data_IF_260503748049
#
_entry.id   IF_260503748049
#
_cell.length_a   1.000
_cell.length_b   1.000
_cell.length_c   1.000
_cell.angle_alpha   90.00
_cell.angle_beta   90.00
_cell.angle_gamma   90.00
#
_symmetry.space_group_name_H-M   'P 1'
#
loop_
_entity.id
_entity.type
_entity.pdbx_description
1 polymer ?
#
# COMPACT_ATOMS: atom_id res chain seq x y z
N UNK A 1 -4.06 19.43 -8.32
CA UNK A 1 -3.18 18.43 -7.54
C UNK A 1 -4.23 17.16 -8.12
N UNK A 2 -3.83 16.16 -8.48
CA UNK A 2 -4.28 14.90 -8.78
C UNK A 2 -3.75 13.39 -7.90
N UNK A 3 -4.93 13.45 -6.91
CA UNK A 3 -4.57 12.37 -5.88
C UNK A 3 -4.80 11.46 -6.34
N UNK A 4 -3.73 10.17 -6.50
CA UNK A 4 -3.71 9.28 -7.18
C UNK A 4 -4.54 7.72 -6.28
N UNK A 5 -5.46 7.00 -7.05
CA UNK A 5 -6.03 5.80 -5.98
C UNK A 5 -6.11 4.69 -6.31
N UNK A 6 -5.29 3.98 -5.25
CA UNK A 6 -4.80 2.39 -5.04
C UNK A 6 -6.29 1.86 -4.74
N UNK A 7 -6.43 0.95 -5.67
CA UNK A 7 -7.88 0.00 -4.57
C UNK A 7 -7.25 -1.59 -4.83
N UNK A 8 -7.35 -2.49 -3.77
CA UNK A 8 -6.92 -3.78 -3.58
C UNK A 8 -7.86 -4.33 -3.61
N UNK A 9 -8.26 -5.50 -4.00
CA UNK A 9 -8.90 -6.39 -3.94
C UNK A 9 -7.89 -8.16 -3.13
N UNK A 10 -8.13 -8.56 -2.02
CA UNK A 10 -7.35 -9.24 -1.32
C UNK A 10 -7.77 -10.63 -1.94
N UNK A 11 -9.18 -10.99 -1.80
CA UNK A 11 -9.66 -11.83 -1.94
C UNK A 11 -9.28 -12.87 -3.51
N UNK A 12 -9.56 -11.55 -4.32
CA UNK A 12 -9.10 -12.20 -5.73
C UNK A 12 -7.77 -11.39 -6.32
N UNK A 13 -7.01 -11.53 -5.67
CA UNK A 13 -5.79 -10.91 -5.77
C UNK A 13 -5.34 -10.19 -6.70
N UNK A 14 -6.63 -8.86 -6.83
CA UNK A 14 -6.51 -7.97 -8.03
C UNK A 14 -6.24 -6.38 -7.16
N UNK A 15 -5.38 -6.21 -7.85
CA UNK A 15 -4.75 -4.10 -7.74
C UNK A 15 -5.50 -3.36 -8.77
N UNK A 16 -5.82 -2.23 -8.83
CA UNK A 16 -6.22 -1.14 -9.40
C UNK A 16 -6.04 0.23 -9.15
N UNK A 17 -5.12 0.83 -10.12
CA UNK A 17 -5.12 2.24 -9.68
C UNK A 17 -5.19 3.29 -10.98
N UNK A 18 -6.34 4.25 -10.08
CA UNK A 18 -7.17 5.03 -11.11
C UNK A 18 -7.91 4.25 -11.63
N UNK A 19 -8.54 3.55 -11.11
CA UNK A 19 -9.84 2.73 -11.70
C UNK A 19 -9.30 2.11 -13.36
N UNK A 20 -7.95 1.49 -12.89
CA UNK A 20 -7.36 0.47 -14.02
C UNK A 20 -6.41 -0.40 -13.51
N UNK A 21 -6.40 -1.67 -13.92
CA UNK A 21 -5.81 -2.87 -13.78
C UNK A 21 -4.61 -2.50 -13.59
N UNK A 22 -4.05 -2.60 -12.34
CA UNK A 22 -2.44 -2.65 -12.44
C UNK A 22 -2.01 -4.53 -11.91
N UNK A 23 -0.73 -4.96 -12.36
CA UNK A 23 0.11 -5.71 -11.72
C UNK A 23 0.78 -5.90 -10.35
N UNK A 24 0.30 -6.80 -9.95
CA UNK A 24 0.94 -7.36 -8.38
C UNK A 24 2.07 -6.55 -8.23
N UNK A 25 3.17 -6.42 -8.85
CA UNK A 25 4.21 -5.82 -8.61
C UNK A 25 4.12 -4.15 -9.25
N UNK A 26 3.53 -3.49 -8.09
CA UNK A 26 3.45 -1.80 -8.83
C UNK A 26 4.36 -0.66 -8.09
N UNK A 27 4.57 0.00 -8.69
CA UNK A 27 5.78 0.88 -8.23
C UNK A 27 5.57 1.70 -9.07
N UNK A 28 4.73 2.87 -8.89
CA UNK A 28 4.25 4.33 -9.17
C UNK A 28 3.79 5.25 -8.41
N UNK A 29 3.98 6.63 -8.80
CA UNK A 29 3.01 7.63 -7.91
C UNK A 29 3.66 7.97 -6.49
N UNK A 30 4.59 7.24 -6.16
CA UNK A 30 5.43 7.10 -4.91
C UNK A 30 4.65 5.90 -3.91
N UNK A 31 3.71 5.08 -4.78
CA UNK A 31 3.09 4.07 -4.16
C UNK A 31 3.96 2.24 -4.62
N UNK A 32 4.46 2.03 -3.32
CA UNK A 32 5.07 0.31 -3.82
C UNK A 32 3.93 -0.71 -3.05
N UNK A 33 3.75 -1.43 -4.08
CA UNK A 33 2.92 -2.36 -3.77
C UNK A 33 3.73 -3.85 -4.18
N UNK A 34 3.76 -4.64 -3.45
CA UNK A 34 3.81 -6.08 -3.71
C UNK A 34 3.18 -7.31 -3.50
N UNK A 35 2.41 -7.80 -3.89
CA UNK A 35 2.31 -9.32 -3.68
C UNK A 35 3.57 -10.42 -3.44
N UNK A 36 3.77 -10.86 -2.00
CA UNK A 36 4.65 -12.09 -1.85
C UNK A 36 3.89 -13.23 -2.11
N UNK A 37 2.86 -13.86 -2.66
CA UNK A 37 2.26 -14.58 -1.90
C UNK A 37 1.13 -15.38 -1.00
N UNK A 38 2.01 -14.98 0.12
CA UNK A 38 1.56 -14.55 1.40
C UNK A 38 0.82 -13.11 2.06
N UNK A 39 1.49 -12.39 1.40
CA UNK A 39 0.63 -11.06 2.16
C UNK A 39 1.06 -9.79 0.85
N UNK A 40 0.06 -8.87 0.60
CA UNK A 40 0.36 -7.57 0.40
C UNK A 40 1.58 -6.63 1.20
N UNK A 41 2.21 -6.46 0.75
CA UNK A 41 3.36 -5.19 0.98
C UNK A 41 3.11 -4.11 0.20
N UNK A 42 2.64 -2.90 1.01
CA UNK A 42 2.28 -1.77 0.39
C UNK A 42 2.78 -0.26 1.20
N UNK A 43 3.37 0.52 0.39
CA UNK A 43 4.08 1.65 0.86
C UNK A 43 3.40 2.59 0.52
N UNK A 44 2.63 4.00 1.02
CA UNK A 44 2.37 4.87 0.31
C UNK A 44 3.63 6.33 0.52
N UNK A 45 3.84 7.28 -0.62
CA UNK A 45 4.41 8.13 -0.60
C UNK A 45 4.90 9.10 0.90
N UNK A 46 3.99 8.72 1.51
CA UNK A 46 3.70 9.86 3.02
C UNK A 46 4.05 8.66 3.98
N UNK A 47 5.01 7.57 3.38
CA UNK A 47 5.41 6.72 4.73
C UNK A 47 4.42 5.75 5.37
N UNK A 48 3.38 5.68 5.24
CA UNK A 48 2.30 4.65 5.70
C UNK A 48 2.87 3.16 5.25
N UNK A 49 3.26 1.71 5.98
CA UNK A 49 3.53 1.05 5.21
C UNK A 49 1.90 0.11 5.58
N UNK A 50 2.07 -0.83 4.71
CA UNK A 50 0.77 -1.57 5.24
C UNK A 50 1.43 -3.13 4.79
N UNK A 51 1.39 -4.01 5.44
CA UNK A 51 1.42 -5.75 5.60
C UNK A 51 0.37 -6.36 5.39
N UNK A 52 -0.42 -6.80 4.79
CA UNK A 52 -1.99 -7.27 5.01
C UNK A 52 -1.66 -8.62 4.27
N UNK A 53 -2.16 -9.80 5.25
CA UNK A 53 -2.27 -11.38 4.79
C UNK A 53 -2.81 -11.87 4.23
N UNK A 54 -3.06 -12.43 3.67
CA UNK A 54 -3.86 -12.94 2.32
C UNK A 54 -4.66 -14.19 3.04
N UNK A 55 -3.91 -15.35 4.09
CA UNK A 55 -5.24 -16.13 4.95
C UNK A 55 -5.87 -15.67 5.85
N UNK A 56 -5.22 -14.76 6.31
CA UNK A 56 -6.32 -14.72 7.79
C UNK A 56 -6.95 -13.08 7.34
N UNK A 57 -6.59 -12.27 6.53
CA UNK A 57 -6.81 -11.26 6.44
C UNK A 57 -6.20 -10.08 7.07
N UNK A 58 -5.05 -10.54 8.07
CA UNK A 58 -4.68 -9.62 9.32
C UNK A 58 -4.05 -8.63 8.60
N UNK A 59 -4.27 -7.05 8.97
CA UNK A 59 -3.16 -5.96 8.18
C UNK A 59 -2.82 -5.29 9.78
N UNK A 60 -1.24 -4.84 9.70
CA UNK A 60 -0.04 -4.57 9.85
C UNK A 60 0.09 -2.87 9.62
N UNK A 61 -0.55 -2.10 10.35
CA UNK A 61 0.01 -0.95 9.87
C UNK A 61 1.01 -0.20 10.74
N UNK A 62 1.84 0.67 9.82
CA UNK A 62 3.13 1.55 10.56
C UNK A 62 3.19 2.52 9.70
N UNK A 63 3.39 3.73 10.50
CA UNK A 63 3.45 5.14 9.97
C UNK A 63 4.60 5.61 10.44
N UNK A 64 5.75 5.81 9.59
CA UNK A 64 6.85 6.68 9.48
C UNK A 64 6.74 8.02 9.24
N UNK A 65 5.53 8.49 10.51
CA UNK A 65 5.46 9.49 11.12
C UNK A 65 6.71 9.93 12.20
N UNK A 66 7.53 10.23 10.92
CA UNK A 66 9.37 10.88 11.65
C UNK A 66 8.73 12.08 12.88
N UNK A 67 9.12 12.33 14.00
CA UNK A 67 8.38 13.01 14.43
C UNK A 67 9.32 14.41 13.98
N UNK A 68 7.75 15.04 13.36
CA UNK A 68 8.43 16.24 13.73
C UNK A 68 8.79 17.10 15.07
N UNK A 69 9.23 16.67 15.26
CA UNK A 69 9.67 17.47 17.14
C UNK A 69 9.52 18.65 17.06
N UNK A 70 8.61 18.92 17.12
CA UNK A 70 7.93 20.34 17.36
C UNK A 70 8.94 21.22 17.76
N UNK A 71 9.26 22.44 17.00
CA UNK A 71 10.65 22.94 17.27
C UNK A 71 10.07 23.70 18.76
N UNK A 72 10.31 23.54 19.46
CA UNK A 72 10.37 23.96 21.05
C UNK A 72 11.22 25.72 21.15
#
# INVERSE_FOLDING_TARGET
HKSNHVVINRLQRRLYVNSRYAKPRFKKFGFEIYDTGNMYLIRSPEGLKVQWYHSTGMMVIDTDISSKKLPT
#
